data_IF_460788585131
#
_entry.id   IF_460788585131
#
_cell.length_a   1.000
_cell.length_b   1.000
_cell.length_c   1.000
_cell.angle_alpha   90.00
_cell.angle_beta   90.00
_cell.angle_gamma   90.00
#
_symmetry.space_group_name_H-M   'P 1'
#
loop_
_entity.id
_entity.type
_entity.pdbx_description
1 polymer ?
#
# COMPACT_ATOMS: atom_id res chain seq x y z
N UNK A 1 -59.07 -26.69 13.81
CA UNK A 1 -57.98 -26.60 13.23
C UNK A 1 -58.20 -25.65 12.41
N UNK A 2 -56.85 -24.10 12.48
CA UNK A 2 -56.31 -23.31 11.96
C UNK A 2 -55.04 -22.33 12.43
N UNK A 3 -54.53 -22.87 13.09
CA UNK A 3 -53.10 -22.55 13.80
C UNK A 3 -51.92 -22.54 12.90
N UNK A 4 -52.40 -21.88 11.70
CA UNK A 4 -51.05 -21.35 10.59
C UNK A 4 -51.59 -20.18 10.00
N UNK A 5 -51.18 -18.82 10.36
CA UNK A 5 -50.61 -17.50 9.89
C UNK A 5 -50.23 -16.87 10.14
N UNK A 6 -49.84 -16.46 11.88
CA UNK A 6 -48.98 -15.59 12.24
C UNK A 6 -47.13 -15.40 12.57
N UNK A 7 -46.91 -16.76 11.58
CA UNK A 7 -45.23 -16.87 11.60
C UNK A 7 -44.34 -16.27 10.40
N UNK A 8 -45.80 -15.96 9.24
CA UNK A 8 -44.77 -15.44 8.42
C UNK A 8 -44.73 -13.83 7.88
N UNK A 9 -44.99 -13.25 9.05
CA UNK A 9 -45.22 -11.29 9.01
C UNK A 9 -43.64 -11.12 9.39
N UNK A 10 -43.10 -11.58 10.70
CA UNK A 10 -42.51 -11.31 11.58
C UNK A 10 -41.02 -11.76 10.57
N UNK A 11 -40.75 -12.99 10.21
CA UNK A 11 -39.82 -13.05 9.36
C UNK A 11 -39.28 -12.28 7.83
N UNK A 12 -40.86 -12.26 7.44
CA UNK A 12 -40.62 -11.04 6.17
C UNK A 12 -39.72 -9.46 6.21
N UNK A 13 -40.04 -8.84 7.90
CA UNK A 13 -39.67 -7.65 7.93
C UNK A 13 -38.35 -7.81 8.59
N UNK A 14 -38.06 -8.97 9.39
CA UNK A 14 -36.31 -9.19 9.82
C UNK A 14 -35.38 -9.25 8.57
N UNK A 15 -36.00 -10.21 7.47
CA UNK A 15 -35.24 -10.52 6.00
C UNK A 15 -34.99 -9.11 5.17
N UNK A 16 -36.31 -8.52 5.31
CA UNK A 16 -36.06 -6.92 4.84
C UNK A 16 -34.82 -5.76 5.35
N UNK A 17 -35.00 -6.34 6.91
CA UNK A 17 -34.31 -4.80 7.59
C UNK A 17 -33.17 -5.78 7.56
N UNK A 18 -32.71 -7.01 7.12
CA UNK A 18 -31.24 -7.52 6.89
C UNK A 18 -30.52 -7.49 5.53
N UNK A 19 -31.81 -7.32 4.54
CA UNK A 19 -31.71 -6.77 2.86
C UNK A 19 -30.99 -5.24 2.68
N UNK A 20 -31.48 -4.65 3.68
CA UNK A 20 -31.30 -2.81 3.84
C UNK A 20 -30.35 -2.98 4.34
N UNK A 21 -29.52 -3.69 5.34
CA UNK A 21 -28.17 -3.50 6.38
C UNK A 21 -27.22 -4.13 5.02
N UNK A 22 -27.44 -5.01 3.94
CA UNK A 22 -26.54 -5.41 3.34
C UNK A 22 -26.37 -4.60 1.74
N UNK A 23 -26.66 -3.66 2.29
CA UNK A 23 -26.82 -1.97 0.85
C UNK A 23 -25.10 -2.90 0.98
N UNK A 24 -24.17 -3.26 -0.18
CA UNK A 24 -22.88 -3.43 0.20
C UNK A 24 -22.25 -1.92 -0.04
N UNK A 25 -21.07 -1.04 1.05
CA UNK A 25 -20.55 -0.12 0.39
C UNK A 25 -20.19 -0.20 -1.32
N UNK A 26 -20.47 0.88 -2.09
CA UNK A 26 -19.72 0.59 -3.28
C UNK A 26 -18.10 -0.50 -3.43
N UNK A 27 -18.31 -1.28 -3.67
CA UNK A 27 -16.86 -2.23 -4.17
C UNK A 27 -16.28 -1.29 -4.73
N UNK A 28 -15.14 -1.01 -4.72
CA UNK A 28 -13.97 -0.33 -5.28
C UNK A 28 -13.87 -0.61 -6.89
N UNK A 29 -14.09 0.47 -7.49
CA UNK A 29 -14.32 -0.18 -8.86
C UNK A 29 -12.97 0.08 -9.57
N UNK A 30 -12.07 -0.73 -10.23
CA UNK A 30 -11.16 -1.08 -10.61
C UNK A 30 -11.40 -0.83 -11.93
N UNK A 31 -10.61 -0.04 -12.55
CA UNK A 31 -10.35 0.35 -14.31
C UNK A 31 -9.87 -1.11 -14.60
N UNK A 32 -10.11 -2.38 -15.57
CA UNK A 32 -9.33 -3.12 -15.96
C UNK A 32 -8.46 -2.93 -17.55
N UNK A 33 -7.46 -3.33 -17.31
CA UNK A 33 -6.62 -3.05 -18.90
C UNK A 33 -5.77 -4.31 -19.29
N UNK A 34 -5.09 -4.48 -20.33
CA UNK A 34 -4.62 -6.01 -21.30
C UNK A 34 -3.31 -6.29 -19.91
N UNK A 35 -2.77 -5.29 -18.85
CA UNK A 35 -2.06 -6.10 -18.28
C UNK A 35 -1.70 -5.55 -16.76
N UNK A 36 -2.90 -3.96 -16.61
CA UNK A 36 -2.62 -3.85 -15.37
C UNK A 36 -4.36 -3.07 -14.93
N UNK A 37 -4.61 -3.08 -14.01
CA UNK A 37 -5.84 -2.38 -13.06
C UNK A 37 -5.44 -1.35 -12.58
N UNK A 38 -5.62 0.03 -12.77
CA UNK A 38 -6.16 1.31 -11.69
C UNK A 38 -7.22 2.12 -11.80
N UNK A 39 -7.61 2.96 -11.01
CA UNK A 39 -8.31 3.17 -10.18
C UNK A 39 -7.93 5.02 -10.02
N UNK A 40 -9.00 5.97 -10.40
CA UNK A 40 -8.88 7.43 -9.62
C UNK A 40 -8.39 7.26 -7.98
N UNK A 41 -7.57 7.79 -7.82
CA UNK A 41 -7.81 8.14 -5.79
C UNK A 41 -8.39 9.54 -5.69
N UNK A 42 -9.36 8.99 -4.94
CA UNK A 42 -10.20 10.09 -4.56
C UNK A 42 -9.32 10.51 -3.48
N UNK A 43 -9.03 11.89 -3.57
CA UNK A 43 -8.18 12.94 -2.63
C UNK A 43 -8.79 13.93 -1.95
N UNK A 44 -9.34 13.21 -0.62
CA UNK A 44 -10.02 14.71 0.53
C UNK A 44 -9.49 15.75 -0.12
N UNK A 45 -9.75 16.86 -0.21
CA UNK A 45 -9.71 18.28 -0.25
C UNK A 45 -10.11 18.79 0.82
N UNK A 46 -8.83 18.18 1.94
CA UNK A 46 -9.20 18.51 3.28
C UNK A 46 -7.51 19.26 3.88
N UNK A 47 -7.74 20.30 4.68
CA UNK A 47 -6.58 21.29 4.86
C UNK A 47 -5.11 20.39 6.16
N UNK A 48 -5.59 19.46 6.12
CA UNK A 48 -4.58 18.47 6.77
C UNK A 48 -3.55 17.93 5.76
N UNK A 49 -2.35 17.74 5.64
CA UNK A 49 -1.13 17.08 5.15
C UNK A 49 -1.87 15.48 4.84
N UNK A 50 -2.41 14.93 3.55
CA UNK A 50 -2.71 13.77 3.58
C UNK A 50 -1.70 12.71 3.84
N UNK A 51 -0.30 13.01 4.50
CA UNK A 51 0.31 11.88 4.88
C UNK A 51 0.50 12.35 6.61
N UNK A 52 0.85 11.03 6.75
CA UNK A 52 1.92 11.02 8.34
C UNK A 52 3.10 10.04 8.84
N UNK A 53 3.76 11.07 9.59
CA UNK A 53 5.04 10.56 9.13
C UNK A 53 4.71 8.87 10.59
N UNK A 54 5.30 7.59 10.06
CA UNK A 54 5.48 6.59 10.99
C UNK A 54 6.53 6.69 11.32
N UNK A 55 7.04 6.44 12.53
CA UNK A 55 8.18 5.85 13.41
C UNK A 55 8.74 4.86 12.63
N UNK A 56 10.01 5.13 12.30
CA UNK A 56 11.10 3.31 11.83
C UNK A 56 10.46 2.38 12.48
N UNK A 57 9.82 2.22 14.05
CA UNK A 57 9.82 0.86 14.83
C UNK A 57 8.49 0.52 14.51
N UNK A 58 7.20 1.02 13.84
CA UNK A 58 6.20 1.08 13.24
C UNK A 58 5.77 0.48 11.99
N UNK A 59 6.56 1.10 11.20
CA UNK A 59 6.79 0.50 9.59
C UNK A 59 7.73 -0.61 9.81
N UNK A 60 8.67 -0.73 10.39
CA UNK A 60 10.11 -1.49 10.63
C UNK A 60 11.29 -0.90 9.32
N UNK A 61 11.43 -0.02 8.65
CA UNK A 61 11.67 0.30 7.30
C UNK A 61 12.81 1.70 8.10
N UNK A 62 14.40 0.96 8.27
CA UNK A 62 15.20 1.80 9.01
C UNK A 62 16.37 2.54 7.91
N UNK A 63 16.08 2.45 6.52
CA UNK A 63 17.05 2.78 5.50
C UNK A 63 16.95 4.30 5.47
N UNK A 64 18.46 4.86 5.32
CA UNK A 64 18.07 6.25 5.45
C UNK A 64 19.78 6.44 3.90
N UNK A 65 19.42 7.34 2.87
CA UNK A 65 20.48 7.70 1.98
C UNK A 65 21.22 8.46 2.44
N UNK A 66 22.59 8.49 3.36
CA UNK A 66 23.08 9.07 3.77
C UNK A 66 23.83 9.36 2.66
N UNK A 67 24.68 10.88 2.29
CA UNK A 67 25.85 11.10 1.40
C UNK A 67 26.51 12.04 2.42
N UNK A 68 27.61 11.97 1.40
CA UNK A 68 28.80 12.51 1.56
C UNK A 68 28.84 14.14 1.19
N UNK A 69 28.88 14.83 2.43
CA UNK A 69 29.19 16.66 2.03
C UNK A 69 29.85 16.76 1.07
N UNK A 70 31.18 16.64 1.27
CA UNK A 70 32.46 17.43 0.57
C UNK A 70 31.43 16.65 -1.17
N UNK A 71 30.83 15.32 -1.41
CA UNK A 71 30.58 15.11 -2.68
C UNK A 71 29.48 15.72 -2.82
N UNK A 72 28.32 16.36 -2.08
CA UNK A 72 27.30 16.83 -2.48
C UNK A 72 27.63 18.17 -3.02
N UNK A 73 28.90 18.93 -2.32
CA UNK A 73 29.34 20.36 -2.72
C UNK A 73 29.70 19.89 -4.28
N UNK A 74 30.48 19.27 -4.52
CA UNK A 74 30.86 18.68 -5.99
C UNK A 74 29.95 18.78 -6.91
N UNK A 75 28.94 18.19 -6.39
CA UNK A 75 27.74 17.47 -7.46
C UNK A 75 26.12 17.79 -6.79
N UNK A 76 25.60 18.51 -7.30
CA UNK A 76 24.20 19.02 -6.31
C UNK A 76 23.48 18.46 -6.59
N UNK A 77 23.19 16.88 -7.78
CA UNK A 77 22.38 16.00 -7.75
C UNK A 77 22.26 15.06 -6.96
N UNK A 78 23.21 15.27 -5.81
CA UNK A 78 23.01 14.48 -4.73
C UNK A 78 22.05 15.06 -3.99
N UNK A 79 21.93 16.35 -3.95
CA UNK A 79 20.83 17.35 -2.70
C UNK A 79 19.08 16.95 -3.66
N UNK A 80 19.52 16.18 -4.86
CA UNK A 80 17.91 15.96 -5.25
C UNK A 80 17.64 14.88 -4.49
N UNK A 81 18.08 13.79 -3.77
CA UNK A 81 17.70 12.75 -3.02
C UNK A 81 17.93 11.58 -3.65
N UNK A 82 17.56 10.57 -3.19
CA UNK A 82 17.14 8.89 -4.22
C UNK A 82 15.39 8.90 -4.08
N UNK A 83 15.55 8.13 -5.01
CA UNK A 83 14.43 7.19 -5.67
C UNK A 83 13.74 6.34 -4.91
N UNK A 84 12.30 5.74 -4.80
CA UNK A 84 11.54 5.08 -4.53
C UNK A 84 10.77 4.27 -5.30
N UNK A 85 10.75 3.25 -5.48
CA UNK A 85 9.93 1.89 -6.40
C UNK A 85 9.18 1.12 -5.44
N UNK A 86 8.39 1.11 -6.10
CA UNK A 86 6.71 -0.23 -5.69
C UNK A 86 6.48 -0.85 -6.94
N UNK A 87 6.50 -2.36 -6.53
CA UNK A 87 5.83 -2.79 -7.27
C UNK A 87 5.71 -4.90 -6.65
N UNK A 88 5.26 -5.50 -7.91
CA UNK A 88 5.71 -6.83 -7.53
C UNK A 88 6.64 -7.52 -8.64
N UNK A 89 8.02 -7.27 -8.16
CA UNK A 89 8.84 -7.57 -9.20
C UNK A 89 9.59 -9.56 -9.31
N UNK A 90 9.25 -10.00 -8.13
CA UNK A 90 9.67 -11.40 -7.98
C UNK A 90 7.87 -12.45 -8.27
N UNK A 91 6.89 -11.45 -8.19
CA UNK A 91 6.05 -12.35 -8.87
C UNK A 91 5.05 -13.18 -7.98
N UNK A 92 5.18 -12.49 -6.51
CA UNK A 92 4.92 -13.18 -5.21
C UNK A 92 3.44 -12.56 -5.03
N UNK A 93 2.81 -11.54 -5.97
CA UNK A 93 1.45 -10.79 -5.18
C UNK A 93 1.73 -10.23 -4.06
N UNK A 94 2.71 -9.75 -3.62
CA UNK A 94 3.24 -8.66 -2.75
C UNK A 94 3.51 -7.55 -3.25
N UNK A 95 3.45 -6.45 -2.74
CA UNK A 95 4.31 -5.32 -3.38
C UNK A 95 5.95 -5.05 -2.31
N UNK A 96 6.93 -4.88 -3.27
CA UNK A 96 8.05 -5.19 -3.12
C UNK A 96 8.52 -3.92 -2.93
N UNK A 97 9.47 -3.14 -1.97
CA UNK A 97 9.61 -1.53 -1.87
C UNK A 97 11.20 -1.97 -2.18
N UNK A 98 11.54 -1.15 -3.20
CA UNK A 98 12.60 -0.91 -3.45
C UNK A 98 13.48 0.89 -3.02
N UNK A 99 14.34 1.11 -2.64
CA UNK A 99 14.79 2.25 -1.90
C UNK A 99 16.26 2.43 -2.12
N UNK A 100 16.34 3.27 -3.10
CA UNK A 100 17.67 3.34 -4.29
C UNK A 100 18.56 4.38 -3.04
N UNK A 101 19.74 4.06 -3.24
CA UNK A 101 20.94 4.54 -2.53
C UNK A 101 21.79 5.53 -3.56
N UNK A 102 22.89 6.68 -3.30
CA UNK A 102 23.42 7.07 -4.02
C UNK A 102 24.84 7.36 -3.54
N UNK A 103 25.08 6.77 -2.13
CA UNK A 103 26.53 6.66 -1.52
C UNK A 103 26.35 5.38 -0.75
N UNK A 104 25.01 5.13 -0.35
CA UNK A 104 24.63 3.66 0.28
C UNK A 104 24.32 2.70 -0.48
N UNK A 105 24.23 1.28 0.20
CA UNK A 105 23.45 0.33 -1.02
C UNK A 105 21.78 0.51 -0.61
N UNK A 106 21.59 0.18 -1.96
CA UNK A 106 20.07 0.13 -2.21
C UNK A 106 19.41 -1.14 -1.62
N UNK A 107 18.34 -1.31 -0.94
CA UNK A 107 17.71 -2.46 -0.56
C UNK A 107 16.26 -2.32 -0.84
N UNK A 108 15.94 -3.73 -0.89
CA UNK A 108 14.51 -4.06 -1.52
C UNK A 108 13.97 -4.63 -0.04
N UNK A 109 12.82 -4.26 0.48
CA UNK A 109 12.09 -4.13 1.23
C UNK A 109 10.68 -4.76 0.59
N UNK A 110 10.44 -6.15 1.65
CA UNK A 110 9.32 -7.09 1.12
C UNK A 110 8.26 -7.01 1.81
N UNK A 111 7.24 -6.87 1.52
CA UNK A 111 5.95 -6.79 2.57
C UNK A 111 5.14 -8.23 2.41
N UNK A 112 6.30 -8.91 3.50
CA UNK A 112 5.31 -10.20 3.89
C UNK A 112 3.82 -9.75 5.14
N UNK A 113 2.63 -10.51 4.53
CA UNK A 113 1.96 -10.58 5.78
C UNK A 113 1.69 -11.04 7.01
N UNK A 114 0.64 -10.41 7.81
CA UNK A 114 1.11 -10.41 9.06
C UNK A 114 1.93 -12.05 10.13
N UNK A 115 3.38 -11.64 10.24
CA UNK A 115 4.38 -12.73 11.29
C UNK A 115 5.26 -12.83 10.96
N UNK A 116 5.86 -12.76 10.12
CA UNK A 116 7.40 -13.24 8.75
C UNK A 116 8.44 -11.92 8.80
N UNK A 117 9.83 -11.83 8.77
CA UNK A 117 11.17 -11.19 8.50
C UNK A 117 11.10 -10.61 8.06
N UNK A 118 11.00 -9.41 7.58
CA UNK A 118 11.90 -8.48 6.87
C UNK A 118 13.59 -9.02 6.30
N UNK A 119 13.34 -9.13 5.40
CA UNK A 119 14.61 -9.74 4.31
C UNK A 119 15.16 -8.89 3.57
N UNK A 120 16.88 -8.04 3.95
CA UNK A 120 16.89 -7.08 3.34
C UNK A 120 17.96 -7.18 2.41
N UNK A 121 17.71 -7.40 1.30
CA UNK A 121 18.66 -8.26 0.30
C UNK A 121 19.47 -7.06 -0.36
N UNK A 122 20.71 -6.62 -0.17
CA UNK A 122 21.49 -5.55 -0.84
C UNK A 122 21.79 -5.45 -2.35
N UNK A 123 21.18 -4.82 -3.39
CA UNK A 123 21.46 -4.63 -4.99
C UNK A 123 21.97 -4.01 -5.40
N UNK A 124 23.53 -4.42 -5.70
CA UNK A 124 24.27 -3.58 -6.16
C UNK A 124 23.46 -3.29 -7.97
N UNK A 125 23.84 -1.61 -7.65
CA UNK A 125 23.48 -0.69 -9.31
C UNK A 125 24.50 -2.09 -10.35
N UNK A 126 23.31 -2.42 -11.32
CA UNK A 126 24.18 -3.04 -12.54
C UNK A 126 24.36 -1.78 -13.42
N UNK A 127 25.67 -1.17 -13.62
CA UNK A 127 25.32 0.22 -14.37
C UNK A 127 25.14 -0.48 -15.87
N UNK A 128 23.53 -0.02 -16.63
CA UNK A 128 23.75 -0.59 -17.68
C UNK A 128 24.49 0.61 -18.60
#
# INVERSE_FOLDING_TARGET
MKFRSFIKGRTMVVALAAWALGQAFPAVTWVEEANHKWRPLDIPTGTRPGFTLLAPGQTGIQFSNQLDVEKSLQNQVYLNGSGVALGDVNGDGLCDIYLCGLDTTTVNLRTVTEGESKEYSTMYPKMI
#
